data_IF_226208306134
#
_entry.id   IF_226208306134
#
_cell.length_a   1.000
_cell.length_b   1.000
_cell.length_c   1.000
_cell.angle_alpha   90.00
_cell.angle_beta   90.00
_cell.angle_gamma   90.00
#
_symmetry.space_group_name_H-M   'P 1'
#
loop_
_entity.id
_entity.type
_entity.pdbx_description
1 polymer ?
#
# COMPACT_ATOMS: atom_id res chain seq x y z
N UNK A 1 13.98 -24.74 8.54
CA UNK A 1 13.68 -23.09 9.12
C UNK A 1 12.53 -22.97 9.31
N UNK A 2 12.23 -23.12 10.58
CA UNK A 2 10.72 -22.87 11.04
C UNK A 2 9.85 -21.48 10.50
N UNK A 3 8.97 -21.67 9.69
CA UNK A 3 7.94 -20.54 9.57
C UNK A 3 7.46 -20.39 11.13
N UNK A 4 7.67 -19.32 11.83
CA UNK A 4 6.79 -19.34 13.00
C UNK A 4 5.34 -18.59 12.58
N UNK A 5 4.56 -19.49 12.20
CA UNK A 5 3.10 -18.78 12.31
C UNK A 5 2.45 -18.17 13.58
N UNK A 6 2.64 -16.59 12.62
CA UNK A 6 1.91 -15.75 13.87
C UNK A 6 0.98 -16.58 14.50
N UNK A 7 0.39 -16.20 15.94
CA UNK A 7 -0.74 -16.74 16.32
C UNK A 7 -2.09 -16.49 15.62
N UNK A 8 -3.04 -17.28 15.82
CA UNK A 8 -4.17 -17.03 15.32
C UNK A 8 -4.94 -15.84 15.89
N UNK A 9 -4.48 -14.14 15.42
CA UNK A 9 -5.17 -13.84 16.16
C UNK A 9 -6.78 -14.07 15.48
N UNK A 10 -7.37 -12.97 16.71
CA UNK A 10 -9.01 -13.12 16.92
C UNK A 10 -9.09 -12.42 15.22
N UNK A 11 -10.36 -12.39 14.58
CA UNK A 11 -11.26 -11.61 14.20
C UNK A 11 -11.03 -9.80 14.33
N UNK A 12 -11.70 -10.17 15.55
CA UNK A 12 -11.54 -8.70 15.94
C UNK A 12 -10.39 -8.11 15.81
N UNK A 13 -9.31 -8.57 16.51
CA UNK A 13 -8.17 -7.69 16.38
C UNK A 13 -7.23 -7.98 15.14
N UNK A 14 -7.50 -8.85 13.71
CA UNK A 14 -7.47 -8.52 12.68
C UNK A 14 -7.92 -7.62 11.91
N UNK A 15 -9.16 -7.00 12.63
CA UNK A 15 -10.07 -5.99 11.63
C UNK A 15 -9.33 -4.72 12.27
N UNK A 16 -8.71 -4.46 13.03
CA UNK A 16 -7.75 -3.26 13.65
C UNK A 16 -6.32 -3.62 13.20
N UNK A 17 -5.62 -4.49 13.24
CA UNK A 17 -4.45 -4.85 13.09
C UNK A 17 -3.62 -5.28 12.05
N UNK A 18 -4.91 -5.70 11.14
CA UNK A 18 -4.23 -6.40 10.16
C UNK A 18 -3.70 -6.02 9.05
N UNK A 19 -3.70 -4.46 8.77
CA UNK A 19 -2.73 -3.62 7.99
C UNK A 19 -1.51 -3.75 7.80
N UNK A 20 -0.92 -3.88 7.25
CA UNK A 20 0.98 -4.21 7.15
C UNK A 20 1.48 -2.82 7.17
N UNK A 21 0.71 -1.57 5.83
CA UNK A 21 1.37 -0.64 4.92
C UNK A 21 1.73 0.26 6.28
N UNK A 22 2.95 0.81 6.51
CA UNK A 22 3.94 1.78 7.01
C UNK A 22 4.12 3.00 6.30
N UNK A 23 3.18 3.99 7.37
CA UNK A 23 3.81 5.78 6.40
C UNK A 23 5.03 5.79 6.51
N UNK A 24 5.50 6.59 5.86
CA UNK A 24 6.71 7.07 5.87
C UNK A 24 7.07 7.95 7.16
N UNK A 25 6.61 8.74 7.67
CA UNK A 25 6.33 9.60 8.88
C UNK A 25 6.20 8.78 9.83
N UNK A 26 5.85 7.09 10.06
CA UNK A 26 5.42 6.23 11.02
C UNK A 26 4.28 6.72 11.61
N UNK A 27 3.21 7.61 10.87
CA UNK A 27 1.85 7.78 11.52
C UNK A 27 1.02 6.31 12.28
N UNK A 28 0.49 6.57 13.10
CA UNK A 28 -0.50 5.14 13.39
C UNK A 28 -1.62 4.63 12.77
N UNK A 29 -2.19 5.60 11.64
CA UNK A 29 -3.15 5.79 10.36
C UNK A 29 -2.64 6.20 9.40
N UNK A 30 -2.78 4.84 8.58
CA UNK A 30 -2.89 5.49 7.22
C UNK A 30 -3.22 7.21 6.89
N UNK A 31 -2.39 8.24 6.06
CA UNK A 31 -2.62 8.97 6.16
C UNK A 31 -4.07 9.03 4.66
N UNK A 32 -4.40 9.69 4.81
CA UNK A 32 -5.58 10.15 3.67
C UNK A 32 -5.14 10.80 2.23
N UNK A 33 -5.23 10.14 1.23
CA UNK A 33 -4.43 10.81 0.04
C UNK A 33 -5.89 11.45 -1.13
N UNK A 34 -5.78 12.25 -0.31
CA UNK A 34 -7.37 13.53 -0.92
C UNK A 34 -6.73 13.95 -2.69
N UNK A 35 -5.98 12.63 -3.69
CA UNK A 35 -6.00 12.79 -4.70
C UNK A 35 -6.47 11.74 -6.15
N UNK A 36 -6.29 12.71 -6.98
CA UNK A 36 -6.69 11.39 -8.34
C UNK A 36 -5.76 10.71 -8.68
N UNK A 37 -4.31 11.69 -8.89
CA UNK A 37 -3.11 11.11 -9.67
C UNK A 37 -2.05 11.74 -8.83
N UNK A 38 -0.84 10.48 -9.28
CA UNK A 38 0.83 10.60 -8.47
C UNK A 38 1.70 10.98 -9.55
N UNK A 39 2.99 11.76 -8.74
CA UNK A 39 3.98 12.27 -9.72
C UNK A 39 5.06 11.27 -9.50
N UNK A 40 5.62 11.26 -10.68
CA UNK A 40 6.91 10.65 -10.74
C UNK A 40 8.68 11.27 -11.13
N UNK A 41 9.57 10.62 -10.59
CA UNK A 41 10.80 11.98 -11.25
C UNK A 41 10.83 11.97 -12.41
N UNK A 42 10.36 11.11 -13.19
CA UNK A 42 10.31 11.36 -14.96
C UNK A 42 9.86 10.27 -15.68
N UNK A 43 9.63 10.02 -17.25
CA UNK A 43 9.09 9.33 -18.09
C UNK A 43 9.20 7.97 -18.00
N UNK A 44 10.86 7.56 -17.70
CA UNK A 44 11.10 6.44 -17.63
C UNK A 44 11.07 5.83 -15.73
N UNK A 45 10.96 6.38 -14.84
CA UNK A 45 9.91 6.24 -13.88
C UNK A 45 8.87 5.53 -14.20
N UNK A 46 8.12 6.30 -14.64
CA UNK A 46 6.44 6.24 -15.38
C UNK A 46 5.91 4.41 -15.88
N UNK A 47 7.04 4.91 -17.00
CA UNK A 47 7.07 3.90 -17.90
C UNK A 47 7.06 2.30 -17.15
N UNK A 48 8.41 2.14 -16.27
CA UNK A 48 8.11 0.84 -15.77
C UNK A 48 6.96 0.77 -14.46
N UNK A 49 5.95 1.65 -14.04
CA UNK A 49 4.74 1.39 -13.61
C UNK A 49 3.59 0.92 -14.81
N UNK A 50 3.55 1.77 -15.63
CA UNK A 50 2.57 1.58 -16.67
C UNK A 50 2.51 0.17 -17.63
N UNK A 51 4.14 -0.43 -17.55
CA UNK A 51 4.12 -1.54 -18.00
C UNK A 51 4.18 -2.79 -17.00
N UNK A 52 3.89 -2.66 -15.87
CA UNK A 52 3.67 -3.06 -14.73
C UNK A 52 5.00 -3.64 -14.30
N UNK A 53 6.03 -3.63 -14.52
CA UNK A 53 7.67 -3.92 -14.20
C UNK A 53 7.74 -2.89 -12.56
N UNK A 54 7.24 -2.31 -12.26
CA UNK A 54 7.30 -1.82 -11.17
C UNK A 54 5.26 -1.42 -10.66
N UNK A 55 5.50 -2.24 -8.99
CA UNK A 55 3.94 -1.79 -8.58
C UNK A 55 3.95 -0.52 -7.62
N UNK A 56 3.31 0.59 -8.20
CA UNK A 56 2.99 1.99 -7.31
C UNK A 56 1.85 2.50 -8.10
N UNK A 57 1.08 3.18 -7.64
CA UNK A 57 0.12 4.30 -7.74
C UNK A 57 -0.10 4.49 -8.80
N UNK A 58 -0.79 4.79 -9.76
CA UNK A 58 -1.01 5.52 -11.45
C UNK A 58 -1.87 6.44 -11.00
N UNK A 59 -3.26 6.29 -10.86
CA UNK A 59 -4.82 6.78 -11.04
C UNK A 59 -5.65 6.27 -9.90
N UNK A 60 -5.90 7.25 -8.76
CA UNK A 60 -7.11 6.69 -7.88
C UNK A 60 -8.21 5.54 -8.27
N UNK A 61 -8.79 5.88 -9.59
CA UNK A 61 -9.52 4.79 -10.39
C UNK A 61 -9.50 3.46 -10.19
N UNK A 62 -7.94 3.18 -10.30
CA UNK A 62 -7.43 1.75 -10.37
C UNK A 62 -6.50 1.21 -8.93
N UNK A 63 -6.28 2.38 -7.94
CA UNK A 63 -5.73 2.17 -6.83
C UNK A 63 -4.97 2.83 -6.53
N UNK A 64 -4.75 2.88 -5.24
CA UNK A 64 -4.00 3.59 -4.25
C UNK A 64 -3.52 3.49 -3.51
N UNK A 65 -2.43 3.83 -2.57
CA UNK A 65 -1.72 2.93 -1.35
C UNK A 65 -2.69 2.48 -0.41
N UNK A 66 -3.94 3.06 0.25
CA UNK A 66 -5.19 2.64 1.03
C UNK A 66 -5.65 1.75 0.10
N UNK A 67 -6.02 1.47 -0.88
CA UNK A 67 -6.74 0.38 -2.02
C UNK A 67 -5.40 -0.58 -2.07
N UNK A 68 -4.36 -0.64 -1.98
CA UNK A 68 -3.74 -1.58 -1.89
C UNK A 68 -3.12 -2.55 -0.99
N UNK A 69 -3.77 -2.29 -0.30
CA UNK A 69 -4.19 -2.79 1.15
C UNK A 69 -5.17 -3.77 1.45
N UNK A 70 -6.21 -3.93 0.92
CA UNK A 70 -7.01 -4.97 0.71
C UNK A 70 -6.70 -6.23 -0.23
#
# INVERSE_FOLDING_TARGET
>A
MSHLRSPDLGAATLAIHSQQQKDAFGSSHIPIYETTTFTYPGTAALLEVTEGHRRAPLYSRYGHPPLYAL
#
